data_IF_004616030500
#
_entry.id   IF_004616030500
#
_cell.length_a   1.000
_cell.length_b   1.000
_cell.length_c   1.000
_cell.angle_alpha   90.00
_cell.angle_beta   90.00
_cell.angle_gamma   90.00
#
_symmetry.space_group_name_H-M   'P 1'
#
loop_
_entity.id
_entity.type
_entity.pdbx_description
1 polymer ?
#
# COMPACT_ATOMS: atom_id res chain seq x y z
N UNK A 1 23.39 2.86 14.43
CA UNK A 1 22.50 1.84 13.75
C UNK A 1 21.39 1.82 14.46
N UNK A 2 20.08 2.86 13.78
CA UNK A 2 18.76 2.47 14.10
C UNK A 2 18.54 0.92 14.40
N UNK A 3 18.19 0.35 14.71
CA UNK A 3 16.97 -1.43 15.09
C UNK A 3 16.13 -1.12 14.33
N UNK A 4 15.68 -1.76 13.12
CA UNK A 4 14.67 -1.86 12.81
C UNK A 4 13.77 -2.73 13.66
N UNK A 5 13.04 -2.17 13.46
CA UNK A 5 11.19 -2.48 14.62
C UNK A 5 10.76 -3.87 14.08
N UNK A 6 10.17 -5.20 14.91
CA UNK A 6 9.98 -5.96 14.79
C UNK A 6 9.16 -6.09 13.55
N UNK A 7 9.52 -6.88 12.41
CA UNK A 7 8.85 -7.23 10.62
C UNK A 7 7.05 -7.70 11.42
N UNK A 8 6.22 -7.13 10.53
CA UNK A 8 4.78 -7.74 10.26
C UNK A 8 4.77 -9.11 9.65
N UNK A 9 4.19 -10.01 10.86
CA UNK A 9 3.87 -11.50 10.28
C UNK A 9 2.92 -11.54 9.36
N UNK A 10 2.78 -12.61 8.68
CA UNK A 10 1.67 -12.92 7.54
C UNK A 10 0.17 -12.76 8.20
N UNK A 11 0.09 -13.16 9.69
CA UNK A 11 -0.82 -12.89 10.28
C UNK A 11 -1.41 -11.31 10.63
N UNK A 12 -0.26 -10.73 10.52
CA UNK A 12 -0.55 -9.29 11.29
C UNK A 12 -1.09 -8.46 9.84
N UNK A 13 -0.11 -9.03 8.86
CA UNK A 13 -0.78 -8.50 7.65
C UNK A 13 -2.01 -8.80 6.85
N UNK A 14 -2.49 -9.87 7.51
CA UNK A 14 -3.94 -10.63 7.20
C UNK A 14 -5.11 -9.74 7.98
N UNK A 15 -4.63 -9.43 9.09
CA UNK A 15 -5.86 -8.41 9.65
C UNK A 15 -5.31 -7.20 9.26
N UNK A 16 -4.52 -6.37 9.12
CA UNK A 16 -4.45 -5.32 8.49
C UNK A 16 -5.18 -4.66 7.10
N UNK A 17 -4.71 -5.75 6.70
CA UNK A 17 -6.18 -6.13 5.13
C UNK A 17 -7.96 -5.90 5.50
N UNK A 18 -7.73 -7.15 6.72
CA UNK A 18 -9.69 -7.00 6.53
C UNK A 18 -9.82 -5.93 7.21
N UNK A 19 -9.14 -4.82 8.28
CA UNK A 19 -9.26 -3.87 8.70
C UNK A 19 -9.38 -2.96 7.74
N UNK A 20 -8.48 -2.28 6.76
CA UNK A 20 -8.55 -1.79 5.64
C UNK A 20 -9.44 -1.81 4.81
N UNK A 21 -9.36 -2.75 4.29
CA UNK A 21 -10.50 -3.41 3.66
C UNK A 21 -12.53 -2.91 3.96
N UNK A 22 -12.83 -2.92 5.43
CA UNK A 22 -13.67 -2.51 5.82
C UNK A 22 -13.90 -0.85 6.03
N UNK A 23 -12.96 -0.26 6.23
CA UNK A 23 -13.07 1.34 6.00
C UNK A 23 -12.06 1.69 4.61
N UNK A 24 -11.99 0.55 3.65
CA UNK A 24 -11.70 1.03 2.44
C UNK A 24 -12.12 2.61 1.91
N UNK A 25 -13.26 2.90 1.91
CA UNK A 25 -14.24 3.95 1.53
C UNK A 25 -13.73 5.50 2.11
N UNK A 26 -13.46 4.95 3.56
CA UNK A 26 -12.62 6.32 3.99
C UNK A 26 -11.40 6.95 4.21
N UNK A 27 -10.63 5.61 3.72
CA UNK A 27 -8.97 5.69 4.00
C UNK A 27 -8.62 5.71 2.57
N UNK A 28 -9.05 5.04 1.37
CA UNK A 28 -8.70 5.18 -0.13
C UNK A 28 -9.36 5.88 -0.66
N UNK A 29 -10.59 6.97 0.16
CA UNK A 29 -10.91 8.35 -0.52
C UNK A 29 -10.34 9.41 -1.30
N UNK A 30 -10.27 9.79 -2.13
CA UNK A 30 -9.49 10.63 -3.16
C UNK A 30 -9.59 11.89 -2.90
N UNK A 31 -10.65 12.09 -1.75
CA UNK A 31 -10.90 13.34 -1.75
C UNK A 31 -10.14 13.94 -0.20
N UNK A 32 -9.80 15.21 -0.51
CA UNK A 32 -8.75 15.75 -0.03
C UNK A 32 -8.92 17.24 0.42
N UNK A 33 -9.76 17.48 1.51
CA UNK A 33 -10.43 18.29 1.98
C UNK A 33 -9.95 18.03 3.69
N UNK A 34 -9.86 19.51 4.54
CA UNK A 34 -9.55 19.38 5.99
C UNK A 34 -10.16 18.39 6.93
N UNK A 35 -11.30 18.29 6.63
CA UNK A 35 -12.99 17.61 7.09
C UNK A 35 -12.01 15.87 6.77
N UNK A 36 -12.03 15.80 5.08
CA UNK A 36 -11.86 14.16 4.88
C UNK A 36 -10.42 13.64 5.87
N UNK A 37 -9.14 14.07 6.01
CA UNK A 37 -7.98 14.46 6.79
C UNK A 37 -8.51 13.77 8.39
N UNK A 38 -8.85 14.50 8.85
CA UNK A 38 -9.35 14.27 10.33
C UNK A 38 -9.97 13.16 10.04
N UNK A 39 -11.21 12.79 9.06
CA UNK A 39 -11.79 11.43 9.31
C UNK A 39 -10.83 10.32 9.31
N UNK A 40 -10.23 10.58 7.62
CA UNK A 40 -8.93 9.78 7.60
C UNK A 40 -7.95 8.76 8.61
N UNK A 41 -7.72 10.65 9.48
CA UNK A 41 -6.69 10.20 10.79
C UNK A 41 -7.79 9.31 11.95
N UNK A 42 -8.72 10.02 12.39
CA UNK A 42 -9.49 8.85 12.98
C UNK A 42 -9.95 7.79 12.96
N UNK A 43 -10.11 6.91 11.81
CA UNK A 43 -10.20 5.96 11.12
C UNK A 43 -8.66 5.08 11.06
N UNK A 44 -7.78 5.72 11.16
CA UNK A 44 -6.23 5.19 11.05
C UNK A 44 -6.36 4.54 12.67
N UNK A 45 -6.59 5.66 13.62
CA UNK A 45 -6.45 5.46 14.88
C UNK A 45 -7.67 4.10 15.91
N UNK A 46 -8.80 4.15 14.84
CA UNK A 46 -9.52 2.73 14.91
C UNK A 46 -9.02 1.81 14.48
N UNK A 47 -8.51 1.71 13.30
CA UNK A 47 -7.54 0.67 12.69
C UNK A 47 -6.30 0.37 13.79
N UNK A 48 -5.85 1.19 14.56
CA UNK A 48 -4.66 1.08 15.13
C UNK A 48 -5.32 0.29 16.68
N UNK A 49 -6.51 0.72 17.26
CA UNK A 49 -6.79 0.30 18.26
C UNK A 49 -7.62 -1.10 17.96
N UNK A 50 -8.25 -1.57 16.99
CA UNK A 50 -8.50 -2.63 16.34
C UNK A 50 -7.87 -3.99 16.20
N UNK A 51 -6.37 -3.42 15.43
CA UNK A 51 -5.77 -4.24 15.47
C UNK A 51 -5.08 -4.52 16.59
N UNK A 52 -4.50 -3.94 17.52
CA UNK A 52 -3.70 -3.73 18.46
C UNK A 52 -4.91 -4.50 19.95
N UNK A 53 -5.72 -4.82 19.63
CA UNK A 53 -7.01 -5.58 20.64
C UNK A 53 -7.13 -6.88 20.00
N UNK A 54 -6.61 -7.05 18.34
CA UNK A 54 -6.65 -8.46 18.27
C UNK A 54 -5.36 -9.43 18.14
N UNK A 55 -3.94 -8.55 18.47
CA UNK A 55 -2.71 -8.51 17.61
C UNK A 55 -2.00 -8.77 19.36
N UNK A 56 -1.17 -9.73 19.00
CA UNK A 56 -0.13 -9.59 20.17
C UNK A 56 0.74 -8.47 20.52
N UNK A 57 1.11 -8.10 19.54
CA UNK A 57 1.77 -6.85 19.84
C UNK A 57 1.27 -5.91 19.07
N UNK A 58 1.76 -4.81 20.15
CA UNK A 58 1.31 -3.13 20.04
C UNK A 58 1.81 -2.53 18.52
N UNK A 59 1.17 -1.85 17.85
CA UNK A 59 1.98 -1.19 16.57
C UNK A 59 0.93 0.38 16.53
N UNK A 60 2.08 1.28 15.87
CA UNK A 60 1.01 2.85 16.09
C UNK A 60 0.78 2.77 15.28
N UNK A 61 -0.52 3.51 14.92
CA UNK A 61 -1.20 3.71 13.65
C UNK A 61 -0.09 4.41 12.55
N UNK A 62 0.96 5.16 12.96
CA UNK A 62 2.23 5.43 11.70
C UNK A 62 2.64 4.23 11.22
N UNK A 63 3.28 3.49 11.95
CA UNK A 63 3.93 1.84 11.33
C UNK A 63 2.63 0.78 10.40
N UNK A 64 0.79 1.15 10.77
CA UNK A 64 0.02 0.79 9.87
C UNK A 64 0.08 1.49 8.86
N UNK A 65 0.08 2.88 8.73
CA UNK A 65 0.00 3.16 7.90
C UNK A 65 1.58 3.28 6.88
N UNK A 66 2.47 3.13 7.05
CA UNK A 66 3.39 2.97 6.60
C UNK A 66 3.44 1.74 5.51
N UNK A 67 3.21 0.17 6.50
CA UNK A 67 3.12 -0.85 5.88
C UNK A 67 2.07 -0.80 4.79
N UNK A 68 0.73 -0.40 5.42
CA UNK A 68 -0.42 -0.18 3.89
C UNK A 68 0.45 0.07 3.21
N UNK A 69 0.97 1.58 2.95
CA UNK A 69 2.02 2.26 1.65
C UNK A 69 2.63 1.31 1.07
N UNK A 70 3.25 0.68 1.62
CA UNK A 70 4.65 -0.28 1.26
C UNK A 70 4.01 -1.73 0.60
N UNK A 71 2.86 -1.84 1.29
CA UNK A 71 1.90 -3.29 0.32
C UNK A 71 1.54 -2.50 -0.91
N UNK A 72 0.96 -1.31 -0.72
CA UNK A 72 0.41 -0.55 -2.20
C UNK A 72 1.31 -0.75 -3.12
N UNK A 73 3.07 0.09 -2.75
CA UNK A 73 3.96 0.35 -3.29
C UNK A 73 4.26 -0.77 -4.19
N UNK A 74 4.23 -1.92 -2.92
CA UNK A 74 4.86 -3.81 -3.59
C UNK A 74 3.93 -4.30 -4.77
N UNK A 75 2.36 -3.94 -4.40
CA UNK A 75 1.49 -4.69 -5.40
C UNK A 75 1.86 -4.05 -7.00
N UNK A 76 1.59 -2.86 -6.77
CA UNK A 76 1.76 -1.57 -8.13
C UNK A 76 2.73 -2.12 -8.66
N UNK A 77 3.78 -2.19 -8.51
CA UNK A 77 5.13 -2.80 -8.82
C UNK A 77 5.43 -4.21 -9.71
N UNK A 78 5.04 -5.11 -8.66
CA UNK A 78 4.56 -6.87 -9.26
C UNK A 78 3.37 -6.69 -10.47
N UNK A 79 2.05 -5.71 -10.73
CA UNK A 79 1.27 -5.18 -11.75
C UNK A 79 1.99 -4.62 -12.65
N UNK A 80 3.37 -3.64 -12.34
CA UNK A 80 3.53 -3.01 -13.57
C UNK A 80 5.14 -4.18 -14.29
N UNK A 81 5.70 -4.79 -13.48
CA UNK A 81 6.17 -6.33 -13.87
C UNK A 81 5.76 -7.06 -14.62
N UNK A 82 4.68 -7.55 -14.47
CA UNK A 82 3.61 -8.20 -15.21
C UNK A 82 3.44 -8.28 -16.53
N UNK A 83 2.72 -6.24 -16.47
CA UNK A 83 2.89 -5.98 -17.79
C UNK A 83 3.77 -6.19 -18.46
N UNK A 84 5.01 -5.62 -18.27
CA UNK A 84 6.21 -5.14 -18.41
C UNK A 84 6.86 -6.95 -19.32
N UNK A 85 6.69 -8.19 -18.47
CA UNK A 85 7.34 -9.50 -19.41
C UNK A 85 6.26 -9.91 -19.99
N UNK A 86 4.54 -9.45 -19.82
CA UNK A 86 3.85 -9.96 -21.04
C UNK A 86 4.41 -8.91 -22.51
N UNK A 87 4.42 -7.90 -22.46
CA UNK A 87 4.71 -7.24 -23.41
C UNK A 87 5.81 -7.56 -24.64
N UNK A 88 7.11 -7.94 -23.46
CA UNK A 88 8.43 -8.40 -24.37
C UNK A 88 8.49 -9.54 -24.94
N UNK A 89 7.33 -10.48 -25.15
CA UNK A 89 7.18 -12.02 -25.75
C UNK A 89 7.02 -11.52 -27.32
N UNK A 90 8.10 -11.22 -27.85
CA UNK A 90 8.82 -11.68 -28.89
C UNK A 90 8.49 -13.46 -29.64
N UNK A 91 7.44 -14.04 -29.41
CA UNK A 91 7.20 -15.10 -29.97
C UNK A 91 7.73 -16.34 -29.62
N UNK A 92 7.97 -16.30 -28.59
CA UNK A 92 8.20 -17.68 -27.91
C UNK A 92 7.88 -17.98 -26.46
N UNK A 93 6.65 -19.07 -26.06
CA UNK A 93 6.43 -19.57 -24.67
C UNK A 93 7.22 -19.16 -23.41
N UNK A 94 6.97 -18.21 -22.43
CA UNK A 94 7.76 -17.93 -21.32
C UNK A 94 7.43 -19.35 -20.57
N UNK A 95 8.44 -20.08 -19.87
CA UNK A 95 8.33 -21.35 -19.09
C UNK A 95 7.61 -20.74 -17.79
N UNK A 96 7.60 -19.65 -16.98
CA UNK A 96 6.24 -19.21 -16.28
C UNK A 96 5.51 -18.62 -16.29
N UNK A 97 3.84 -18.38 -16.20
CA UNK A 97 3.45 -17.38 -15.72
C UNK A 97 3.83 -16.05 -14.63
N UNK A 98 4.43 -14.97 -14.86
CA UNK A 98 4.51 -14.52 -13.66
C UNK A 98 2.96 -14.01 -12.78
N UNK A 99 3.32 -14.71 -11.16
CA UNK A 99 2.09 -14.35 -10.71
C UNK A 99 1.99 -13.40 -9.59
N UNK A 100 1.31 -12.57 -9.74
CA UNK A 100 0.58 -12.02 -8.36
C UNK A 100 1.14 -12.73 -6.72
N UNK A 101 1.75 -11.61 -5.94
CA UNK A 101 1.59 -12.59 -4.82
C UNK A 101 -0.27 -12.39 -4.14
N UNK A 102 -0.68 -13.53 -3.37
CA UNK A 102 -2.20 -13.13 -3.03
C UNK A 102 -2.01 -11.76 -2.31
N UNK A 103 -1.31 -11.91 -1.33
CA UNK A 103 -1.28 -10.21 -0.59
C UNK A 103 -1.54 -9.17 -1.33
N UNK A 104 -0.73 -9.25 -2.82
CA UNK A 104 -0.49 -8.10 -3.22
C UNK A 104 -1.98 -8.17 -4.45
N UNK A 105 -2.29 -9.18 -4.74
CA UNK A 105 -4.07 -9.47 -5.31
C UNK A 105 -5.13 -8.35 -4.67
N UNK A 106 -5.23 -8.76 -3.33
CA UNK A 106 -6.03 -7.85 -2.27
C UNK A 106 -5.71 -6.56 -1.84
N UNK A 107 -4.76 -6.25 -1.90
CA UNK A 107 -4.42 -4.93 -1.88
C UNK A 107 -4.56 -4.05 -2.99
N UNK A 108 -4.13 -4.99 -4.29
CA UNK A 108 -4.79 -3.87 -5.57
C UNK A 108 -6.29 -4.18 -5.28
N UNK A 109 -7.25 -5.51 -5.13
CA UNK A 109 -8.64 -5.18 -5.24
C UNK A 109 -9.42 -3.61 -4.42
N UNK A 110 -8.53 -3.74 -3.28
CA UNK A 110 -9.28 -3.08 -1.86
C UNK A 110 -8.58 -1.49 -2.89
N UNK A 111 -7.83 -1.28 -3.36
CA UNK A 111 -6.94 0.06 -3.53
C UNK A 111 -7.82 0.28 -5.70
N UNK A 112 -8.42 -0.58 -6.00
CA UNK A 112 -8.28 -0.89 -7.58
C UNK A 112 -10.02 -0.31 -7.83
N UNK A 113 -10.78 -0.84 -6.84
CA UNK A 113 -12.62 -0.52 -6.56
C UNK A 113 -12.30 1.02 -7.06
N UNK A 114 -11.31 1.70 -6.97
CA UNK A 114 -11.33 3.26 -7.05
C UNK A 114 -10.27 3.72 -8.12
N UNK A 115 -10.01 3.12 -8.79
CA UNK A 115 -8.92 3.57 -9.53
C UNK A 115 -9.08 3.37 -11.18
N UNK A 116 -9.72 3.71 -11.80
CA UNK A 116 -9.34 4.06 -13.10
C UNK A 116 -8.55 5.67 -13.78
N UNK A 117 -7.56 5.48 -13.30
CA UNK A 117 -6.74 6.61 -14.41
C UNK A 117 -5.38 5.90 -14.02
N UNK A 118 -4.48 6.38 -15.02
CA UNK A 118 -3.69 6.26 -16.06
C UNK A 118 -2.08 6.27 -14.99
N UNK A 119 -1.04 5.05 -15.37
CA UNK A 119 0.30 4.93 -14.62
C UNK A 119 1.10 5.53 -15.93
N UNK A 120 1.70 6.24 -16.27
CA UNK A 120 2.28 7.17 -16.82
C UNK A 120 3.33 7.17 -15.71
N UNK A 121 4.51 6.24 -16.01
CA UNK A 121 5.38 5.98 -15.17
C UNK A 121 6.42 5.26 -15.75
N UNK A 122 7.57 5.37 -16.37
CA UNK A 122 9.01 5.01 -17.19
C UNK A 122 9.76 4.54 -16.18
N UNK A 123 11.25 3.90 -16.16
CA UNK A 123 11.45 3.82 -15.78
C UNK A 123 12.52 4.46 -15.05
N UNK A 124 13.34 4.07 -13.53
CA UNK A 124 14.11 4.74 -12.90
C UNK A 124 15.36 5.34 -13.26
N UNK A 125 15.39 6.39 -12.46
CA UNK A 125 17.15 7.19 -12.57
C UNK A 125 17.20 6.45 -10.77
N UNK A 126 18.25 6.46 -9.96
CA UNK A 126 18.76 6.18 -8.36
C UNK A 126 18.95 7.36 -8.19
N UNK A 127 18.64 7.78 -6.76
CA UNK A 127 19.51 9.13 -6.22
C UNK A 127 18.47 9.38 -5.13
N UNK A 128 19.19 8.68 -3.78
CA UNK A 128 19.00 9.11 -2.65
C UNK A 128 18.59 10.49 -1.72
N UNK A 129 18.32 10.24 -0.86
CA UNK A 129 17.87 10.91 0.96
C UNK A 129 16.54 10.71 1.38
N UNK A 130 16.77 10.35 2.29
CA UNK A 130 15.19 10.63 3.19
C UNK A 130 15.14 11.62 3.32
N UNK A 131 13.65 12.37 3.16
CA UNK A 131 13.05 13.41 4.13
C UNK A 131 11.59 13.45 3.69
N UNK A 132 10.85 12.99 4.54
CA UNK A 132 9.55 12.85 4.63
C UNK A 132 9.13 13.99 5.63
N UNK A 133 9.48 15.43 5.37
CA UNK A 133 8.83 16.51 5.75
C UNK A 133 8.18 16.76 4.17
N UNK A 134 6.99 16.96 4.09
CA UNK A 134 5.99 17.73 3.08
C UNK A 134 4.70 18.36 4.28
N UNK A 135 4.81 19.04 4.51
CA UNK A 135 4.26 19.99 4.95
C UNK A 135 4.59 21.10 3.18
N UNK A 136 3.68 21.97 3.20
CA UNK A 136 3.28 22.88 2.48
C UNK A 136 3.18 23.09 1.02
N UNK A 137 2.24 23.52 0.44
CA UNK A 137 2.05 24.88 -0.46
C UNK A 137 2.44 24.50 -1.86
N UNK A 138 1.05 24.66 -2.32
CA UNK A 138 0.32 25.89 -3.44
C UNK A 138 -0.81 25.53 -4.07
N UNK A 139 -1.21 27.05 -3.84
CA UNK A 139 -2.40 27.59 -4.34
C UNK A 139 -3.76 27.17 -4.40
#
# INVERSE_FOLDING_TARGET
>A
MAAKGKPFSDLEINTLLGLVKERSKILESKITDKFSNVQKEKAWGEVEKDFNSRGSYFRTSASLKNKWFLMKKKARSEAAALRYEGSRTGGGPSSAPPHLSCTSEKVLETCSALSMIGSSGGPCSDGGKTNVSFLSLQW
#
